data_IF_386710819842
#
_entry.id   IF_386710819842
#
_cell.length_a   1.000
_cell.length_b   1.000
_cell.length_c   1.000
_cell.angle_alpha   90.00
_cell.angle_beta   90.00
_cell.angle_gamma   90.00
#
_symmetry.space_group_name_H-M   'P 1'
#
loop_
_entity.id
_entity.type
_entity.pdbx_description
1 polymer ?
#
# COMPACT_ATOMS: atom_id res chain seq x y z
N UNK A 1 -7.29 14.96 -10.68
CA UNK A 1 -6.70 13.60 -9.42
C UNK A 1 -6.42 12.31 -9.88
N UNK A 2 -5.30 12.16 -10.22
CA UNK A 2 -4.74 10.24 -10.23
C UNK A 2 -5.65 9.40 -9.82
N UNK A 3 -6.23 8.59 -10.63
CA UNK A 3 -7.01 7.27 -10.30
C UNK A 3 -6.10 6.82 -10.20
N UNK A 4 -5.16 5.51 -9.77
CA UNK A 4 -5.06 4.44 -9.71
C UNK A 4 -6.14 3.42 -10.27
N UNK A 5 -5.14 3.05 -11.03
CA UNK A 5 -6.01 1.94 -12.40
C UNK A 5 -5.54 0.77 -11.83
N UNK A 6 -6.75 -0.08 -10.45
CA UNK A 6 -6.63 -1.37 -9.66
C UNK A 6 -7.73 -2.18 -10.91
N UNK A 7 -7.21 -3.18 -11.02
CA UNK A 7 -7.97 -4.29 -11.88
C UNK A 7 -9.75 -4.51 -11.06
N UNK A 8 -10.45 -5.57 -11.22
CA UNK A 8 -11.47 -5.79 -9.93
C UNK A 8 -10.97 -6.39 -9.13
N UNK A 9 -9.91 -7.43 -9.34
CA UNK A 9 -9.65 -8.50 -8.45
C UNK A 9 -8.47 -7.39 -7.57
N UNK A 10 -7.53 -7.14 -8.20
CA UNK A 10 -6.64 -6.00 -6.77
C UNK A 10 -7.43 -4.93 -5.90
N UNK A 11 -8.41 -4.60 -6.59
CA UNK A 11 -9.37 -3.72 -6.11
C UNK A 11 -10.11 -4.40 -4.41
N UNK A 12 -10.59 -5.40 -4.96
CA UNK A 12 -11.31 -6.64 -3.86
C UNK A 12 -10.49 -7.00 -3.13
N UNK A 13 -9.19 -7.64 -3.35
CA UNK A 13 -7.93 -8.08 -2.84
C UNK A 13 -7.76 -6.47 -1.49
N UNK A 14 -7.51 -5.62 -2.09
CA UNK A 14 -7.27 -4.40 -1.21
C UNK A 14 -8.31 -3.85 -0.23
N UNK A 15 -9.05 -4.15 -0.77
CA UNK A 15 -10.22 -3.62 0.11
C UNK A 15 -10.78 -4.75 0.93
N UNK A 16 -10.01 -6.13 0.91
CA UNK A 16 -10.38 -6.85 2.08
C UNK A 16 -9.09 -6.84 3.09
N UNK A 17 -7.91 -6.45 2.85
CA UNK A 17 -6.82 -5.71 3.38
C UNK A 17 -6.91 -4.69 4.09
N UNK A 18 -7.84 -3.78 3.94
CA UNK A 18 -8.10 -2.42 4.45
C UNK A 18 -9.19 -2.80 5.70
N UNK A 19 -9.83 -3.40 5.39
CA UNK A 19 -10.89 -3.70 6.14
C UNK A 19 -10.25 -5.31 7.25
N UNK A 20 -9.25 -6.05 6.81
CA UNK A 20 -8.74 -6.46 8.14
C UNK A 20 -7.71 -5.31 8.59
N UNK A 21 -7.09 -4.35 8.09
CA UNK A 21 -6.87 -2.99 9.19
C UNK A 21 -7.88 -2.30 9.63
N UNK A 22 -8.70 -2.04 9.23
CA UNK A 22 -9.96 -1.37 9.70
C UNK A 22 -10.35 -1.86 10.97
N UNK A 23 -9.66 -2.42 12.15
CA UNK A 23 -10.65 -3.28 12.75
C UNK A 23 -11.80 -1.91 13.53
N UNK A 24 -12.17 -0.60 13.39
CA UNK A 24 -12.98 0.48 14.45
C UNK A 24 -13.89 0.64 13.26
N UNK A 25 -13.79 0.16 12.17
CA UNK A 25 -14.74 0.56 10.65
C UNK A 25 -14.47 1.97 10.69
N UNK A 26 -13.75 2.81 10.84
CA UNK A 26 -13.21 4.27 11.00
C UNK A 26 -13.19 4.74 9.25
N UNK A 27 -12.82 3.56 8.48
CA UNK A 27 -12.39 4.03 7.06
C UNK A 27 -10.98 4.87 7.08
N UNK A 28 -10.29 4.15 8.05
CA UNK A 28 -9.18 4.84 8.38
C UNK A 28 -8.29 3.69 8.88
N UNK A 29 -7.05 3.57 8.62
CA UNK A 29 -6.18 2.50 9.36
C UNK A 29 -4.99 3.34 9.80
N UNK A 30 -4.78 2.81 11.03
CA UNK A 30 -3.97 3.08 11.66
C UNK A 30 -2.25 2.99 11.34
N UNK A 31 -1.22 3.63 11.15
CA UNK A 31 -0.20 3.64 10.49
C UNK A 31 0.76 2.58 11.58
N UNK A 32 0.03 2.51 12.03
CA UNK A 32 1.01 1.27 13.43
C UNK A 32 0.07 0.33 13.50
N UNK A 33 0.70 -0.89 14.72
CA UNK A 33 -0.54 -1.68 14.73
C UNK A 33 -0.48 -2.53 13.84
N UNK A 34 -1.62 -3.04 12.98
CA UNK A 34 -1.88 -4.22 11.58
C UNK A 34 -1.34 -3.53 10.69
N UNK A 35 -1.37 -2.36 10.16
CA UNK A 35 -0.85 -1.84 9.08
C UNK A 35 1.13 -1.99 8.84
N UNK A 36 1.41 -2.13 10.01
CA UNK A 36 3.10 -2.01 10.30
C UNK A 36 3.20 -3.44 10.15
N UNK A 37 2.47 -4.57 10.82
CA UNK A 37 2.14 -6.03 10.75
C UNK A 37 2.03 -6.59 9.56
N UNK A 38 1.22 -6.13 8.50
CA UNK A 38 1.25 -6.57 7.10
C UNK A 38 2.23 -6.12 5.94
N UNK A 39 3.24 -4.56 6.62
CA UNK A 39 4.36 -4.34 5.64
C UNK A 39 5.65 -5.31 6.33
N UNK A 40 5.66 -5.15 7.68
CA UNK A 40 6.35 -6.79 7.84
C UNK A 40 6.51 -7.99 7.63
N UNK A 41 5.09 -8.42 7.09
CA UNK A 41 4.55 -9.59 6.99
C UNK A 41 5.62 -9.58 5.42
N UNK A 42 4.91 -8.27 4.45
CA UNK A 42 5.54 -8.18 3.24
C UNK A 42 6.92 -8.15 2.94
N UNK A 43 7.93 -8.76 4.29
CA UNK A 43 9.46 -8.99 3.98
C UNK A 43 10.14 -7.20 3.43
N UNK A 44 9.66 -6.50 3.96
CA UNK A 44 10.11 -5.09 3.40
C UNK A 44 11.04 -4.71 4.44
N UNK A 45 12.29 -3.79 4.23
CA UNK A 45 13.05 -3.09 5.17
C UNK A 45 12.63 -2.06 5.36
N UNK A 46 12.86 -1.71 6.87
CA UNK A 46 11.96 -0.54 7.94
C UNK A 46 12.55 0.65 6.84
N UNK A 47 13.02 0.53 6.39
CA UNK A 47 13.82 2.15 5.47
C UNK A 47 12.77 2.33 4.10
N UNK A 48 12.15 1.04 4.05
CA UNK A 48 11.24 1.08 3.04
C UNK A 48 9.62 1.26 3.14
N UNK A 49 9.56 0.56 4.38
CA UNK A 49 8.15 0.97 5.02
C UNK A 49 8.01 2.61 5.44
N UNK A 50 9.28 2.91 5.74
CA UNK A 50 9.05 4.47 6.32
C UNK A 50 8.60 5.38 5.32
N UNK A 51 9.54 5.07 4.07
CA UNK A 51 9.25 5.55 2.87
C UNK A 51 8.37 5.29 2.00
N UNK A 52 7.33 4.30 2.37
CA UNK A 52 5.89 4.14 1.75
C UNK A 52 4.77 4.96 2.67
N UNK A 53 5.05 5.01 3.86
CA UNK A 53 4.34 5.81 4.89
C UNK A 53 4.47 7.48 4.52
N UNK A 54 5.54 7.48 4.38
CA UNK A 54 5.93 9.31 3.80
C UNK A 54 5.24 9.68 2.82
N UNK A 55 5.39 8.86 1.95
CA UNK A 55 4.68 9.00 0.23
C UNK A 55 3.54 8.99 0.45
N UNK A 56 2.76 8.41 1.61
CA UNK A 56 1.00 8.27 1.62
C UNK A 56 0.69 9.58 2.48
N UNK A 57 2.20 10.01 3.26
CA UNK A 57 1.48 11.29 4.14
C UNK A 57 0.69 10.66 5.54
N UNK A 58 1.16 9.51 5.90
CA UNK A 58 0.64 8.65 6.83
C UNK A 58 1.26 9.59 8.27
N UNK A 59 3.01 8.96 7.87
CA UNK A 59 3.26 9.66 9.01
C UNK A 59 3.08 10.97 9.83
N UNK A 60 2.13 12.11 8.70
CA UNK A 60 2.20 13.30 9.56
C UNK A 60 0.23 13.00 10.14
N UNK A 61 -0.68 12.43 9.35
CA UNK A 61 -1.90 12.43 9.58
C UNK A 61 -2.42 10.65 10.70
N UNK A 62 -0.74 10.55 10.96
CA UNK A 62 -0.78 8.94 11.90
C UNK A 62 -1.94 7.83 11.42
N UNK A 63 -2.11 7.69 10.20
CA UNK A 63 -3.49 6.98 9.50
C UNK A 63 -3.25 7.04 8.20
N UNK A 64 -3.35 6.13 7.40
CA UNK A 64 -4.09 6.10 5.63
C UNK A 64 -5.30 5.84 5.69
N UNK A 65 -6.20 6.76 4.95
CA UNK A 65 -7.07 6.74 4.21
C UNK A 65 -7.56 6.04 2.90
N UNK A 66 -8.49 5.27 2.07
CA UNK A 66 -8.54 4.36 1.38
C UNK A 66 -7.64 4.47 0.05
N UNK A 67 -7.68 5.60 -0.24
CA UNK A 67 -6.72 5.56 -1.29
C UNK A 67 -5.32 5.73 -1.08
N UNK A 68 -4.76 6.08 0.21
CA UNK A 68 -3.74 6.28 0.46
C UNK A 68 -3.18 4.74 0.84
N UNK A 69 -4.00 3.91 1.58
CA UNK A 69 -3.88 2.54 1.80
C UNK A 69 -3.52 1.53 0.44
N UNK A 70 -4.16 1.95 -0.37
CA UNK A 70 -4.14 1.46 -1.52
C UNK A 70 -2.88 1.57 -2.59
N UNK A 71 -2.46 3.36 -2.70
CA UNK A 71 -1.50 3.22 -2.99
C UNK A 71 0.02 2.83 -2.24
N UNK A 72 -0.33 2.56 -0.89
CA UNK A 72 1.00 1.91 0.11
C UNK A 72 1.00 0.00 -0.18
N UNK A 73 -0.21 -0.57 -0.97
CA UNK A 73 0.34 -1.54 -1.36
C UNK A 73 0.74 -1.87 -2.60
N UNK A 74 0.36 -0.64 -3.22
CA UNK A 74 1.25 -0.99 -4.71
C UNK A 74 2.11 -0.66 -4.98
N UNK A 75 3.10 0.19 -3.47
CA UNK A 75 4.21 0.52 -3.51
C UNK A 75 4.95 -0.41 -2.67
N UNK A 76 4.52 -1.03 -1.90
CA UNK A 76 5.00 -2.93 -1.62
C UNK A 76 5.08 -3.76 -2.56
N UNK A 77 4.14 -3.62 -3.14
CA UNK A 77 4.66 -4.94 -4.55
C UNK A 77 6.35 -4.52 -5.40
N UNK A 78 6.20 -2.93 -5.69
CA UNK A 78 7.13 -2.47 -5.98
C UNK A 78 8.15 -2.81 -5.42
N UNK A 79 8.44 -2.40 -4.36
CA UNK A 79 9.73 -2.89 -3.50
C UNK A 79 9.76 -4.13 -3.36
N UNK A 80 8.83 -4.94 -3.19
CA UNK A 80 9.02 -6.27 -3.05
C UNK A 80 9.67 -6.86 -4.47
N UNK A 81 9.20 -6.06 -5.88
CA UNK A 81 9.79 -6.32 -7.36
C UNK A 81 11.45 -6.19 -7.64
N UNK A 82 11.89 -5.04 -6.22
CA UNK A 82 13.44 -4.76 -6.19
C UNK A 82 13.31 -3.56 -7.45
N UNK A 83 11.65 -2.72 -7.54
CA UNK A 83 11.82 -1.40 -8.00
C UNK A 83 11.83 -0.70 -7.31
N UNK A 84 12.52 0.67 -7.64
CA UNK A 84 12.23 1.61 -7.00
C UNK A 84 11.01 2.51 -6.66
N UNK A 85 11.23 2.75 -5.62
CA UNK A 85 9.91 3.20 -4.73
C UNK A 85 10.25 4.60 -5.42
N UNK A 86 8.64 4.94 -6.38
CA UNK A 86 8.65 6.48 -7.45
C UNK A 86 7.36 6.95 -6.93
N UNK A 87 6.73 7.56 -6.23
CA UNK A 87 5.24 8.08 -6.42
C UNK A 87 4.72 8.25 -8.17
N UNK A 88 6.09 8.93 -8.77
CA UNK A 88 5.89 8.80 -10.44
C UNK A 88 6.00 7.29 -10.73
N UNK A 89 6.28 5.77 -10.13
CA UNK A 89 5.89 5.00 -10.56
C UNK A 89 4.70 4.35 -10.66
N UNK A 90 4.15 5.07 -10.35
CA UNK A 90 2.87 4.67 -9.62
C UNK A 90 1.81 5.55 -11.32
N UNK A 91 2.32 6.22 -11.65
CA UNK A 91 1.87 7.24 -12.83
C UNK A 91 1.61 6.71 -14.19
N UNK A 92 2.53 5.98 -14.78
CA UNK A 92 3.11 4.71 -15.84
C UNK A 92 2.56 3.77 -15.71
N UNK A 93 1.82 3.30 -16.91
CA UNK A 93 0.89 2.23 -16.94
C UNK A 93 2.20 0.77 -16.64
N UNK A 94 2.67 0.78 -16.91
CA UNK A 94 4.08 0.17 -16.21
C UNK A 94 3.69 -1.22 -15.41
N UNK A 95 2.58 -0.71 -14.13
CA UNK A 95 2.04 -1.28 -13.11
C UNK A 95 0.54 -2.21 -13.64
N UNK A 96 0.18 -2.26 -14.71
CA UNK A 96 -0.90 -2.81 -15.64
C UNK A 96 -0.78 -4.46 -15.46
N UNK A 97 0.53 -4.91 -14.68
CA UNK A 97 1.11 -6.75 -14.76
C UNK A 97 2.21 -6.88 -13.28
N UNK A 98 1.24 -6.03 -12.56
CA UNK A 98 3.24 -6.80 -10.91
C UNK A 98 1.97 -7.26 -10.43
N UNK A 99 2.87 -8.98 -10.74
CA UNK A 99 2.17 -10.28 -9.89
C UNK A 99 2.02 -9.78 -8.25
N UNK A 100 0.54 -9.48 -7.55
CA UNK A 100 -0.20 -9.99 -6.65
C UNK A 100 0.32 -10.67 -5.49
N UNK A 101 0.88 -11.85 -6.56
CA UNK A 101 1.17 -13.28 -6.12
C UNK A 101 2.55 -13.33 -4.64
N UNK A 102 3.21 -11.94 -4.36
CA UNK A 102 4.48 -11.88 -3.54
C UNK A 102 3.52 -11.69 -1.92
N UNK A 103 2.56 -11.28 -2.15
CA UNK A 103 2.38 -10.72 -0.79
C UNK A 103 1.48 -12.39 -0.24
N UNK A 104 2.37 -13.24 0.05
CA UNK A 104 2.66 -14.47 0.64
C UNK A 104 2.52 -14.49 2.06
#
# INVERSE_FOLDING_TARGET
>A
MESLTLTDVEQKYYSDLFIYCDTDNTKKVASNGRVLDLFRAAQLPSEVVLQITELCGATRLGHFGRSQFYIALKLIAIAQSGLPLRVESLNSGILGNVPTQSLK
#
